data_IF_167043930363
#
_entry.id   IF_167043930363
#
_cell.length_a   1.000
_cell.length_b   1.000
_cell.length_c   1.000
_cell.angle_alpha   90.00
_cell.angle_beta   90.00
_cell.angle_gamma   90.00
#
_symmetry.space_group_name_H-M   'P 1'
#
loop_
_entity.id
_entity.type
_entity.pdbx_description
1 polymer ?
#
# COMPACT_ATOMS: atom_id res chain seq x y z
N UNK A 1 7.32 -11.21 -23.39
CA UNK A 1 6.85 -10.34 -22.29
C UNK A 1 7.96 -11.11 -21.28
N UNK A 2 9.02 -10.32 -20.84
CA UNK A 2 9.38 -11.32 -19.73
C UNK A 2 8.80 -10.47 -18.39
N UNK A 3 7.43 -11.47 -17.81
CA UNK A 3 7.52 -11.22 -16.52
C UNK A 3 7.82 -11.33 -15.21
N UNK A 4 9.32 -10.97 -14.81
CA UNK A 4 9.96 -11.15 -13.58
C UNK A 4 8.48 -10.98 -12.81
N UNK A 5 8.61 -12.09 -11.83
CA UNK A 5 7.89 -12.26 -10.71
C UNK A 5 7.73 -11.21 -9.56
N UNK A 6 8.98 -11.09 -9.41
CA UNK A 6 9.95 -9.95 -8.27
C UNK A 6 10.07 -8.80 -8.74
N UNK A 7 9.93 -8.28 -9.81
CA UNK A 7 10.12 -6.86 -10.24
C UNK A 7 8.92 -6.22 -9.93
N UNK A 8 7.85 -7.09 -10.17
CA UNK A 8 6.40 -7.11 -10.45
C UNK A 8 5.85 -7.04 -8.88
N UNK A 9 6.54 -7.74 -7.64
CA UNK A 9 6.03 -7.47 -6.38
C UNK A 9 6.98 -6.82 -6.21
N UNK A 10 7.87 -6.24 -6.56
CA UNK A 10 8.74 -5.09 -5.86
C UNK A 10 7.98 -3.36 -6.07
N UNK A 11 7.23 -3.66 -7.97
CA UNK A 11 6.66 -2.22 -7.82
C UNK A 11 4.99 -2.19 -7.61
N UNK A 12 4.54 -3.23 -6.65
CA UNK A 12 3.40 -3.49 -5.71
C UNK A 12 3.85 -2.40 -4.68
N UNK A 13 4.93 -3.37 -4.14
CA UNK A 13 5.11 -2.77 -2.68
C UNK A 13 5.78 -0.97 -2.64
N UNK A 14 6.23 -0.75 -3.90
CA UNK A 14 6.63 0.56 -4.21
C UNK A 14 5.66 1.68 -4.12
N UNK A 15 4.88 0.94 -4.91
CA UNK A 15 3.34 1.76 -4.83
C UNK A 15 2.57 1.75 -4.11
N UNK A 16 2.22 0.76 -3.13
CA UNK A 16 1.77 0.70 -1.75
C UNK A 16 2.35 1.62 -0.66
N UNK A 17 3.63 2.15 -0.89
CA UNK A 17 4.38 2.67 0.44
C UNK A 17 4.01 3.92 -0.09
N UNK A 18 4.02 4.56 -1.12
CA UNK A 18 3.74 5.77 -1.93
C UNK A 18 2.57 6.04 -1.69
N UNK A 19 1.63 5.28 -1.84
CA UNK A 19 0.25 5.97 -1.75
C UNK A 19 -0.30 5.84 -0.04
N UNK A 20 0.51 4.94 0.81
CA UNK A 20 0.43 5.08 2.32
C UNK A 20 0.89 6.00 2.77
N UNK A 21 2.02 6.77 2.62
CA UNK A 21 2.97 7.79 2.93
C UNK A 21 1.63 9.09 2.02
N UNK A 22 1.40 9.05 1.42
CA UNK A 22 0.41 10.33 1.23
C UNK A 22 -0.97 10.17 1.56
N UNK A 23 -1.61 9.32 1.90
CA UNK A 23 -2.30 8.64 2.55
C UNK A 23 -2.56 9.31 4.26
N UNK A 24 -1.39 9.18 4.79
CA UNK A 24 -0.56 9.16 6.31
C UNK A 24 -0.63 10.80 6.00
N UNK A 25 0.36 11.50 5.49
CA UNK A 25 0.34 13.40 5.54
C UNK A 25 -0.81 13.88 5.15
N UNK A 26 -1.57 13.51 4.30
CA UNK A 26 -3.32 13.99 4.32
C UNK A 26 -4.19 13.69 5.70
N UNK A 27 -4.03 12.43 5.98
CA UNK A 27 -4.63 12.58 7.63
C UNK A 27 -3.79 13.29 8.66
N UNK A 28 -2.35 13.26 8.49
CA UNK A 28 -1.61 14.52 9.49
C UNK A 28 -2.05 15.22 9.29
N UNK A 29 -2.51 16.01 8.07
CA UNK A 29 -2.51 17.65 7.38
C UNK A 29 -3.89 18.24 8.17
N UNK A 30 -4.79 17.22 7.77
CA UNK A 30 -6.13 17.39 8.38
C UNK A 30 -6.70 17.92 9.04
N UNK A 31 -7.20 18.75 9.87
CA UNK A 31 -7.01 19.48 11.48
C UNK A 31 -8.22 18.71 11.90
N UNK A 32 -7.50 17.58 12.42
CA UNK A 32 -8.21 16.72 13.39
C UNK A 32 -8.60 17.39 14.77
N UNK A 33 -8.18 18.14 14.82
CA UNK A 33 -7.84 19.55 16.28
C UNK A 33 -9.17 19.91 16.10
N UNK A 34 -10.19 19.77 17.14
CA UNK A 34 -11.85 20.78 17.45
C UNK A 34 -11.12 21.88 18.17
N UNK A 35 -9.78 22.62 17.77
CA UNK A 35 -9.58 23.70 18.11
C UNK A 35 -8.49 24.55 17.66
N UNK A 36 -8.25 24.89 15.82
CA UNK A 36 -7.79 25.39 15.10
C UNK A 36 -8.85 26.56 15.09
N UNK A 37 -8.41 27.44 16.18
CA UNK A 37 -9.03 28.52 15.63
C UNK A 37 -8.38 29.53 14.41
N UNK A 38 -9.28 29.97 13.84
CA UNK A 38 -9.26 30.40 12.40
C UNK A 38 -9.00 29.98 11.25
N UNK A 39 -9.25 28.42 11.35
CA UNK A 39 -9.48 27.61 10.25
C UNK A 39 -10.94 28.11 9.36
N UNK A 40 -10.43 28.48 7.68
CA UNK A 40 -12.02 28.68 6.86
C UNK A 40 -12.57 27.40 6.42
N UNK A 41 -12.23 26.15 6.83
CA UNK A 41 -12.88 25.07 6.40
C UNK A 41 -13.70 24.43 7.29
N UNK A 42 -14.82 23.43 7.21
CA UNK A 42 -15.14 22.72 8.03
C UNK A 42 -15.27 21.43 8.11
N UNK A 43 -13.93 20.83 8.53
CA UNK A 43 -13.87 19.59 8.72
C UNK A 43 -14.98 18.30 8.83
N UNK A 44 -15.11 18.02 7.59
CA UNK A 44 -16.16 17.18 7.51
C UNK A 44 -15.76 15.28 7.67
N UNK A 45 -16.47 14.74 8.68
CA UNK A 45 -15.78 13.61 8.76
C UNK A 45 -15.38 12.57 7.72
N UNK A 46 -15.89 12.79 6.45
CA UNK A 46 -16.18 12.49 5.20
C UNK A 46 -14.27 12.25 4.50
N UNK A 47 -14.02 13.33 4.99
CA UNK A 47 -12.93 13.85 4.43
C UNK A 47 -11.69 12.31 4.73
N UNK A 48 -11.82 11.65 6.03
CA UNK A 48 -10.72 10.74 6.36
C UNK A 48 -11.61 9.18 5.44
N UNK A 49 -12.39 9.29 4.49
CA UNK A 49 -12.91 8.32 4.19
C UNK A 49 -12.17 8.03 3.14
N UNK A 50 -11.32 8.97 2.30
CA UNK A 50 -10.33 8.75 1.32
C UNK A 50 -9.48 8.77 1.24
N UNK A 51 -8.70 9.21 2.42
CA UNK A 51 -7.06 8.33 3.15
C UNK A 51 -7.22 7.35 3.97
N UNK A 52 -8.25 6.93 4.37
CA UNK A 52 -8.13 5.64 4.97
C UNK A 52 -8.76 4.15 3.90
N UNK A 53 -9.52 4.87 2.69
CA UNK A 53 -9.50 3.65 1.62
C UNK A 53 -8.08 3.72 1.14
N UNK A 54 -7.63 4.98 0.66
CA UNK A 54 -6.09 4.49 0.17
C UNK A 54 -5.02 3.62 1.02
N UNK A 55 -5.30 3.82 2.27
CA UNK A 55 -4.73 3.09 3.20
C UNK A 55 -4.52 1.57 3.19
N UNK A 56 -6.15 1.16 2.96
CA UNK A 56 -6.61 -0.40 2.85
C UNK A 56 -6.10 -0.69 1.24
N UNK A 57 -6.35 0.09 0.47
CA UNK A 57 -5.46 0.05 -1.09
C UNK A 57 -4.42 -0.44 -1.01
N UNK A 58 -3.33 0.17 -0.36
CA UNK A 58 -2.21 0.13 -0.48
C UNK A 58 -1.74 -1.35 0.67
N UNK A 59 -2.48 -1.58 1.99
CA UNK A 59 -2.78 -2.80 2.27
C UNK A 59 -2.84 -3.92 1.40
N UNK A 60 -3.98 -4.32 0.72
CA UNK A 60 -4.27 -5.55 -0.69
C UNK A 60 -3.01 -5.40 -1.69
N UNK A 61 -2.85 -4.34 -1.88
CA UNK A 61 -1.76 -4.03 -2.72
C UNK A 61 -0.34 -4.63 -2.41
N UNK A 62 0.18 -4.57 -1.20
CA UNK A 62 1.04 -4.98 -0.31
C UNK A 62 1.40 -6.47 -0.27
N UNK A 63 -0.09 -7.06 0.42
CA UNK A 63 -0.62 -8.16 0.95
C UNK A 63 -0.37 -9.08 -0.54
N UNK A 64 -1.05 -8.58 -1.38
CA UNK A 64 -0.77 -9.39 -3.47
C UNK A 64 0.56 -9.56 -3.74
N UNK A 65 1.42 -8.43 -3.46
CA UNK A 65 2.99 -8.22 -3.43
C UNK A 65 3.68 -9.56 -2.74
N UNK A 66 3.20 -9.98 -1.42
CA UNK A 66 3.97 -10.74 -0.65
C UNK A 66 3.69 -12.41 -0.98
N UNK A 67 2.37 -12.21 -1.75
CA UNK A 67 1.86 -13.49 -2.33
C UNK A 67 2.56 -14.50 -3.26
N UNK A 68 2.58 -13.28 -4.02
CA UNK A 68 3.81 -13.36 -5.98
C UNK A 68 5.07 -13.60 -5.20
N UNK A 69 5.82 -13.13 -4.33
CA UNK A 69 6.97 -13.50 -3.86
C UNK A 69 7.37 -15.19 -3.11
N UNK A 70 6.45 -15.26 -2.52
CA UNK A 70 5.85 -16.61 -1.77
C UNK A 70 5.64 -17.40 -2.94
N UNK A 71 4.96 -17.13 -3.90
CA UNK A 71 4.87 -17.83 -4.66
C UNK A 71 6.05 -17.99 -5.78
N UNK A 72 6.47 -17.17 -6.18
CA UNK A 72 7.78 -17.40 -6.95
C UNK A 72 8.71 -17.83 -6.29
N UNK A 73 9.28 -18.02 -4.62
CA UNK A 73 9.83 -19.07 -3.96
C UNK A 73 10.02 -20.04 -4.07
N UNK A 74 8.00 -20.56 -3.97
CA UNK A 74 7.94 -22.35 -4.10
C UNK A 74 7.63 -22.17 -5.62
N UNK A 75 7.60 -21.81 -6.42
CA UNK A 75 8.10 -22.19 -7.96
C UNK A 75 9.74 -22.59 -8.10
N UNK A 76 11.07 -21.71 -7.48
CA UNK A 76 12.40 -22.05 -7.40
C UNK A 76 12.44 -23.11 -6.75
N UNK A 77 11.88 -23.27 -5.59
CA UNK A 77 11.79 -24.08 -4.98
C UNK A 77 11.98 -25.42 -5.33
N UNK A 78 10.86 -25.69 -5.67
CA UNK A 78 10.17 -27.00 -6.37
C UNK A 78 10.89 -27.37 -7.69
N UNK A 79 11.56 -26.25 -8.46
CA UNK A 79 12.04 -26.42 -9.49
C UNK A 79 13.59 -27.59 -9.06
N UNK A 80 14.36 -26.77 -8.04
CA UNK A 80 15.64 -27.23 -6.79
C UNK A 80 15.25 -28.95 -6.65
N UNK A 81 14.46 -28.96 -6.46
CA UNK A 81 14.42 -30.52 -5.77
C UNK A 81 13.64 -31.27 -7.10
N UNK A 82 13.26 -31.31 -7.90
CA UNK A 82 13.07 -31.69 -8.82
C UNK A 82 14.51 -32.44 -9.64
N UNK A 83 15.41 -31.53 -9.48
CA UNK A 83 16.72 -31.65 -10.14
C UNK A 83 17.68 -32.72 -8.91
N UNK A 84 17.40 -32.85 -7.92
CA UNK A 84 17.88 -33.65 -6.55
C UNK A 84 17.72 -34.45 -6.51
#
# INVERSE_FOLDING_TARGET
>A
MNINPLASATNLITSAQQKADTAAQTIARLPVQNQEVGSTESFQATDLFKPVLSLKEAELETSAATKIIQAHDKTLGSLLDIKA
#
